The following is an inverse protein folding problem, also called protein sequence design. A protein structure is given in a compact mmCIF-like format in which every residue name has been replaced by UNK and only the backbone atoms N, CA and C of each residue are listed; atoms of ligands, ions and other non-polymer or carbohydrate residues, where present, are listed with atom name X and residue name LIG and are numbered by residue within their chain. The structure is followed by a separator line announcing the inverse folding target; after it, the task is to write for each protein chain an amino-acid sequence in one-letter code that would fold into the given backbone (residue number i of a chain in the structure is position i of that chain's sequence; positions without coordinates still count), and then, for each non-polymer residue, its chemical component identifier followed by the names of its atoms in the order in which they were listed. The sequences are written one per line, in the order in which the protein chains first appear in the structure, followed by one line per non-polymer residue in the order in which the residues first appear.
data_IF_825706817960
#
_entry.id   IF_825706817960
#
_cell.length_a   1.000
_cell.length_b   1.000
_cell.length_c   1.000
_cell.angle_alpha   90.00
_cell.angle_beta   90.00
_cell.angle_gamma   90.00
#
_symmetry.space_group_name_H-M   'P 1'
#
loop_
_entity.id
_entity.type
_entity.pdbx_description
1 polymer ?
#
# COMPACT_ATOMS: atom_id res chain seq x y z
N UNK A 1 -4.77 -23.22 -13.21
CA UNK A 1 -3.44 -22.38 -13.18
C UNK A 1 -4.24 -21.44 -12.03
N UNK A 2 -2.84 -21.04 -11.41
CA UNK A 2 -3.20 -19.72 -10.29
C UNK A 2 -3.30 -18.94 -10.63
N UNK A 3 -4.43 -18.33 -10.61
CA UNK A 3 -4.45 -16.67 -11.83
C UNK A 3 -3.52 -15.47 -11.32
N UNK A 4 -2.65 -15.25 -12.54
CA UNK A 4 -1.79 -14.12 -12.27
C UNK A 4 -2.26 -12.80 -10.63
N UNK A 5 -1.84 -12.03 -10.03
CA UNK A 5 -2.10 -11.24 -9.48
C UNK A 5 -2.19 -9.73 -9.91
N UNK A 6 -2.64 -9.23 -9.86
CA UNK A 6 -3.16 -7.94 -10.29
C UNK A 6 -3.91 -7.26 -9.43
N UNK A 7 -3.51 -5.38 -9.68
CA UNK A 7 -4.36 -4.69 -8.72
C UNK A 7 -6.24 -4.69 -9.54
N UNK A 8 -6.83 -5.14 -8.09
CA UNK A 8 -8.42 -4.26 -8.16
C UNK A 8 -8.28 -2.86 -7.98
N UNK A 9 -7.41 -2.03 -7.07
CA UNK A 9 -8.04 -0.97 -6.88
C UNK A 9 -6.71 -0.81 -6.93
N UNK A 10 -6.32 0.50 -7.88
CA UNK A 10 -4.90 1.01 -7.94
C UNK A 10 -4.64 2.34 -7.28
N UNK A 11 -3.70 3.02 -6.40
CA UNK A 11 -3.93 4.68 -5.88
C UNK A 11 -4.05 5.33 -6.88
N UNK A 12 -4.46 6.65 -6.54
CA UNK A 12 -5.43 7.80 -7.40
C UNK A 12 -4.24 8.83 -6.53
N UNK A 13 -4.22 9.87 -7.41
CA UNK A 13 -4.01 11.00 -6.29
C UNK A 13 -4.96 11.88 -5.60
N UNK A 14 -4.33 12.15 -4.02
CA UNK A 14 -4.99 12.55 -3.37
C UNK A 14 -4.63 14.14 -2.93
N UNK A 15 -5.17 15.05 -2.39
CA UNK A 15 -5.23 16.27 -1.80
C UNK A 15 -5.60 16.38 -0.89
N UNK A 16 -4.83 16.60 0.37
CA UNK A 16 -5.31 16.83 1.47
C UNK A 16 -4.47 18.00 2.33
N UNK A 17 -5.13 18.38 3.23
CA UNK A 17 -5.06 19.94 4.25
C UNK A 17 -3.36 19.23 4.92
N UNK A 18 -2.72 20.63 4.84
CA UNK A 18 -1.62 20.17 5.78
C UNK A 18 -2.15 19.44 7.39
N UNK A 19 -1.49 18.88 7.85
CA UNK A 19 -1.62 17.97 9.72
C UNK A 19 -2.56 16.70 9.41
N UNK A 20 -3.50 16.72 8.19
CA UNK A 20 -4.23 15.66 8.06
C UNK A 20 -3.58 14.37 7.59
N UNK A 21 -4.55 13.15 7.43
CA UNK A 21 -4.00 11.77 7.17
C UNK A 21 -4.66 11.64 5.48
N UNK A 22 -3.63 11.65 4.92
CA UNK A 22 -3.74 10.82 3.26
C UNK A 22 -3.83 9.44 3.44
N UNK A 23 -4.96 8.93 2.95
CA UNK A 23 -5.07 7.84 2.33
C UNK A 23 -5.09 7.19 1.19
N UNK A 24 -3.85 6.49 0.75
CA UNK A 24 -3.64 5.86 -0.56
C UNK A 24 -4.48 4.31 -0.78
N UNK A 25 -5.55 4.40 -1.44
CA UNK A 25 -6.13 2.74 -1.35
C UNK A 25 -5.33 2.20 -2.65
N UNK A 26 -5.09 0.85 -2.05
CA UNK A 26 -4.44 -0.42 -2.84
C UNK A 26 -5.20 -1.75 -2.68
N UNK A 27 -5.83 -2.47 -3.74
CA UNK A 27 -6.32 -3.80 -3.43
C UNK A 27 -5.75 -4.41 -4.38
N UNK A 28 -5.21 -6.14 -4.10
CA UNK A 28 -4.64 -6.57 -4.81
C UNK A 28 -4.90 -8.03 -4.80
N UNK A 29 -5.70 -8.56 -6.23
CA UNK A 29 -6.29 -9.47 -6.49
C UNK A 29 -5.24 -10.85 -6.58
N UNK A 30 -5.34 -12.02 -6.07
CA UNK A 30 -4.93 -13.25 -6.17
C UNK A 30 -3.49 -12.67 -5.75
N UNK A 31 -3.01 -11.90 -4.20
CA UNK A 31 -1.99 -11.54 -4.13
C UNK A 31 -1.11 -12.77 -4.00
N UNK A 32 0.11 -12.53 -4.44
CA UNK A 32 0.87 -14.08 -4.47
C UNK A 32 2.58 -13.67 -3.83
N UNK A 33 2.80 -13.19 -2.70
CA UNK A 33 4.10 -12.42 -2.61
C UNK A 33 3.82 -11.25 -1.70
N UNK A 34 5.07 -10.62 -1.40
CA UNK A 34 4.78 -9.62 -0.69
C UNK A 34 4.20 -8.13 -0.95
N UNK A 35 3.40 -7.59 -0.51
CA UNK A 35 2.87 -6.44 -1.26
C UNK A 35 3.66 -5.44 -0.56
N UNK A 36 4.17 -4.21 -1.62
CA UNK A 36 4.85 -2.90 -0.52
C UNK A 36 5.14 -1.53 -1.22
N UNK A 37 4.65 -0.44 -0.56
CA UNK A 37 4.49 0.75 -0.95
C UNK A 37 5.71 1.77 -1.64
N UNK A 38 6.21 2.36 -3.02
CA UNK A 38 6.95 2.98 -2.83
C UNK A 38 6.88 4.39 -2.90
N UNK A 39 7.82 5.16 -2.72
CA UNK A 39 7.85 6.85 -2.54
C UNK A 39 8.98 7.01 -3.23
N UNK A 40 8.92 8.29 -4.61
CA UNK A 40 9.85 8.66 -4.66
C UNK A 40 10.73 7.61 -5.42
N UNK A 41 10.62 6.36 -6.05
CA UNK A 41 11.76 5.22 -6.59
C UNK A 41 12.17 4.43 -5.36
N UNK A 42 11.92 5.01 -3.95
CA UNK A 42 12.38 3.96 -2.41
C UNK A 42 11.22 3.45 -2.41
N UNK A 43 12.03 1.97 -1.84
CA UNK A 43 11.07 1.47 -1.19
C UNK A 43 10.85 0.96 0.11
N UNK A 44 9.62 1.67 0.53
CA UNK A 44 8.92 1.27 2.37
C UNK A 44 9.40 0.30 3.12
N UNK A 45 9.31 -1.07 2.46
CA UNK A 45 9.55 -2.65 2.74
C UNK A 45 8.07 -3.32 2.90
N UNK A 46 8.37 -4.34 3.07
CA UNK A 46 7.23 -5.13 3.18
C UNK A 46 6.07 -5.38 4.55
N UNK A 47 6.60 -4.26 5.73
CA UNK A 47 5.98 -4.31 7.28
C UNK A 47 5.02 -3.25 7.20
N UNK A 48 3.92 -3.92 7.59
CA UNK A 48 2.77 -2.75 7.48
C UNK A 48 3.10 -1.73 8.54
N UNK A 49 3.87 -1.82 9.59
CA UNK A 49 3.95 -0.84 10.70
C UNK A 49 5.18 0.45 9.94
N UNK A 50 5.91 -0.02 8.96
CA UNK A 50 6.86 0.69 8.00
C UNK A 50 7.49 1.84 8.78
N UNK A 51 8.58 0.64 9.93
CA UNK A 51 9.31 1.07 10.88
C UNK A 51 10.75 1.80 9.96
N UNK A 52 11.03 3.09 10.75
CA UNK A 52 11.55 4.01 10.26
C UNK A 52 10.49 5.22 9.56
N UNK A 53 9.79 5.11 9.37
CA UNK A 53 8.45 5.78 8.96
C UNK A 53 7.48 6.18 9.15
N UNK A 54 7.57 7.33 10.82
CA UNK A 54 6.76 7.18 12.16
C UNK A 54 5.38 7.63 11.53
N UNK A 55 4.74 8.58 10.00
CA UNK A 55 3.81 8.96 9.84
C UNK A 55 3.13 7.52 8.83
N UNK A 56 4.16 6.98 8.34
CA UNK A 56 3.38 5.76 7.37
C UNK A 56 2.95 4.49 7.94
N UNK A 57 2.12 3.93 7.39
CA UNK A 57 1.60 2.88 8.25
C UNK A 57 0.52 2.54 7.08
N UNK A 58 0.66 0.82 6.73
CA UNK A 58 -0.15 0.01 5.85
C UNK A 58 -1.37 -0.59 6.51
N UNK A 59 -2.66 -0.06 6.71
CA UNK A 59 -3.96 -0.32 7.13
C UNK A 59 -4.63 -1.48 6.17
N UNK A 60 -5.84 -2.26 6.44
CA UNK A 60 -6.68 -3.20 6.11
C UNK A 60 -6.37 -4.43 5.96
N UNK A 61 -6.93 -5.23 5.55
CA UNK A 61 -6.29 -6.92 5.88
C UNK A 61 -5.77 -7.29 4.57
N UNK A 62 -4.73 -8.49 5.14
CA UNK A 62 -4.03 -9.22 4.06
C UNK A 62 -4.73 -10.28 3.09
N UNK A 63 -5.95 -10.52 3.76
CA UNK A 63 -6.37 -12.03 4.00
C UNK A 63 -7.81 -12.12 2.83
N UNK A 64 -8.13 -10.94 2.86
CA UNK A 64 -9.36 -11.28 1.88
C UNK A 64 -9.72 -11.17 0.51
#
# INVERSE_FOLDING_TARGET
VCGQQAFKTEPRNVTVRAGATALLKCEVLRASGAVQWVKDGLLLGPQRSLPGYPRYSMTGDQQK
#
